data_IF_862035614166
#
_entry.id   IF_862035614166
#
_cell.length_a   1.000
_cell.length_b   1.000
_cell.length_c   1.000
_cell.angle_alpha   90.00
_cell.angle_beta   90.00
_cell.angle_gamma   90.00
#
_symmetry.space_group_name_H-M   'P 1'
#
loop_
_entity.id
_entity.type
_entity.pdbx_description
1 polymer ?
#
# COMPACT_ATOMS: atom_id res chain seq x y z
N UNK A 1 -40.78 26.94 -16.41
CA UNK A 1 -39.77 26.37 -16.60
C UNK A 1 -39.10 25.73 -15.25
N UNK A 2 -39.28 24.43 -15.37
CA UNK A 2 -38.17 23.48 -14.76
C UNK A 2 -36.93 23.84 -14.68
N UNK A 3 -36.61 24.35 -13.39
CA UNK A 3 -34.99 24.21 -12.67
C UNK A 3 -35.14 23.19 -12.28
N UNK A 4 -34.29 22.35 -12.50
CA UNK A 4 -34.02 20.92 -12.43
C UNK A 4 -33.18 21.23 -11.09
N UNK A 5 -33.10 20.11 -9.83
CA UNK A 5 -32.41 20.49 -8.50
C UNK A 5 -31.13 20.27 -8.61
N UNK A 6 -30.01 21.13 -8.11
CA UNK A 6 -28.64 21.30 -8.20
C UNK A 6 -28.33 20.53 -6.38
N UNK A 7 -27.53 19.95 -6.63
CA UNK A 7 -26.54 19.49 -4.93
C UNK A 7 -25.96 20.50 -4.64
N UNK A 8 -25.83 21.25 -3.56
CA UNK A 8 -24.83 21.97 -3.22
C UNK A 8 -23.37 21.56 -3.02
N UNK A 9 -22.73 21.74 -2.68
CA UNK A 9 -21.40 21.19 -2.26
C UNK A 9 -21.63 20.52 -0.76
N UNK A 10 -21.65 21.12 0.15
CA UNK A 10 -22.25 20.12 1.84
C UNK A 10 -22.98 18.89 1.15
N UNK A 11 -23.84 19.02 0.09
CA UNK A 11 -24.61 17.65 -0.35
C UNK A 11 -23.96 16.67 -0.91
N UNK A 12 -23.23 17.61 -1.67
CA UNK A 12 -22.17 16.33 -2.55
C UNK A 12 -20.98 15.82 -1.57
N UNK A 13 -20.51 16.50 -0.66
CA UNK A 13 -19.63 15.57 0.77
C UNK A 13 -20.55 14.88 1.14
N UNK A 14 -21.84 15.21 1.51
CA UNK A 14 -22.37 13.29 2.53
C UNK A 14 -22.69 12.72 1.45
N UNK A 15 -22.87 13.31 0.14
CA UNK A 15 -23.21 12.07 -0.80
C UNK A 15 -22.05 10.73 -0.69
N UNK A 16 -20.79 11.72 -1.00
CA UNK A 16 -20.05 11.08 -0.94
C UNK A 16 -19.49 10.06 0.18
N UNK A 17 -19.65 10.32 1.53
CA UNK A 17 -19.53 10.00 2.41
C UNK A 17 -20.73 8.88 2.94
N UNK A 18 -21.99 9.30 2.02
CA UNK A 18 -22.48 8.33 2.82
C UNK A 18 -22.70 6.68 1.53
N UNK A 19 -22.04 6.87 0.68
CA UNK A 19 -21.63 6.19 -0.66
C UNK A 19 -20.56 4.99 0.23
N UNK A 20 -19.29 5.77 0.60
CA UNK A 20 -18.69 5.05 1.53
C UNK A 20 -18.80 3.92 2.49
N UNK A 21 -19.64 4.80 3.21
CA UNK A 21 -20.45 4.24 5.08
C UNK A 21 -20.95 2.72 3.97
N UNK A 22 -21.84 3.38 2.97
CA UNK A 22 -23.15 2.06 2.61
C UNK A 22 -22.02 1.07 2.03
N UNK A 23 -21.15 1.46 1.61
CA UNK A 23 -19.85 0.48 0.97
C UNK A 23 -18.97 -0.30 1.82
N UNK A 24 -18.82 0.31 2.87
CA UNK A 24 -18.18 -0.42 4.18
C UNK A 24 -19.21 -1.03 4.88
N UNK A 25 -20.37 -0.84 5.02
CA UNK A 25 -21.46 -1.58 5.70
C UNK A 25 -21.54 -2.98 4.90
N UNK A 26 -21.75 -2.99 3.55
CA UNK A 26 -21.78 -4.38 2.65
C UNK A 26 -20.65 -4.77 2.72
N UNK A 27 -19.49 -4.26 3.09
CA UNK A 27 -18.34 -5.38 2.96
C UNK A 27 -18.04 -5.84 4.68
N UNK A 28 -18.48 -5.20 5.11
CA UNK A 28 -19.03 -5.90 6.69
C UNK A 28 -19.45 -7.12 7.26
N UNK A 29 -21.20 -6.59 6.16
CA UNK A 29 -21.59 -7.73 6.34
C UNK A 29 -21.22 -9.52 5.98
N UNK A 30 -20.56 -8.38 4.12
CA UNK A 30 -19.82 -9.48 3.70
C UNK A 30 -18.81 -10.30 4.21
N UNK A 31 -18.23 -9.90 4.93
CA UNK A 31 -16.79 -10.50 5.76
C UNK A 31 -17.50 -11.30 7.22
N UNK A 32 -18.29 -10.40 7.42
CA UNK A 32 -18.94 -11.34 8.41
C UNK A 32 -19.25 -13.09 7.85
N UNK A 33 -20.67 -12.85 6.78
CA UNK A 33 -20.14 -13.81 6.27
C UNK A 33 -19.34 -14.71 5.70
N UNK A 34 -18.74 -14.29 5.69
CA UNK A 34 -17.64 -15.45 4.94
C UNK A 34 -16.58 -15.58 5.85
N UNK A 35 -16.50 -15.30 6.94
CA UNK A 35 -15.85 -15.79 8.23
C UNK A 35 -16.78 -16.65 8.90
N UNK A 36 -18.12 -16.95 8.63
CA UNK A 36 -18.90 -17.72 9.07
C UNK A 36 -18.72 -19.45 8.02
N UNK A 37 -18.03 -18.98 6.63
CA UNK A 37 -17.61 -19.87 6.06
C UNK A 37 -16.37 -20.12 5.64
N UNK A 38 -15.50 -19.67 6.84
CA UNK A 38 -14.18 -20.17 6.73
C UNK A 38 -13.83 -21.45 6.31
N UNK A 39 -13.52 -22.54 5.58
CA UNK A 39 -12.65 -23.61 5.65
C UNK A 39 -11.36 -23.33 5.95
N UNK A 40 -10.58 -24.10 6.91
CA UNK A 40 -9.57 -23.90 7.11
C UNK A 40 -8.18 -23.71 6.44
N UNK A 41 -8.23 -24.28 5.37
CA UNK A 41 -7.28 -24.69 4.21
C UNK A 41 -7.25 -22.99 3.21
N UNK A 42 -7.86 -22.20 3.58
CA UNK A 42 -8.19 -20.92 2.42
C UNK A 42 -7.65 -19.90 3.18
N UNK A 43 -5.92 -19.55 2.19
CA UNK A 43 -5.41 -18.15 3.03
C UNK A 43 -6.02 -17.33 2.20
N UNK A 44 -6.30 -16.17 2.38
CA UNK A 44 -6.54 -15.25 2.24
C UNK A 44 -5.48 -13.63 2.21
N UNK A 45 -5.22 -13.40 0.69
CA UNK A 45 -3.96 -12.49 0.47
C UNK A 45 -4.68 -11.25 -0.04
N UNK A 46 -4.12 -10.06 0.67
CA UNK A 46 -4.37 -8.96 0.73
C UNK A 46 -3.27 -8.65 -0.54
N UNK A 47 -4.18 -7.70 -1.71
CA UNK A 47 -3.59 -7.62 -2.38
C UNK A 47 -4.00 -5.37 -3.18
N UNK A 48 -2.75 -4.95 -3.60
CA UNK A 48 -2.85 -3.76 -4.03
C UNK A 48 -2.22 -3.27 -5.17
N UNK A 49 -1.96 -2.34 -5.89
CA UNK A 49 -1.17 -1.71 -6.83
C UNK A 49 -0.18 -1.83 -6.59
N UNK A 50 0.07 -1.33 -5.23
CA UNK A 50 1.44 -1.51 -4.44
C UNK A 50 1.98 -2.78 -3.79
N UNK A 51 1.25 -3.42 -3.86
CA UNK A 51 1.24 -4.92 -3.48
C UNK A 51 0.82 -5.56 -3.93
N UNK A 52 1.22 -5.81 -5.11
CA UNK A 52 0.81 -7.04 -6.44
C UNK A 52 1.29 -8.22 -6.20
N UNK A 53 0.24 -9.34 -5.99
CA UNK A 53 0.17 -10.72 -5.64
C UNK A 53 1.25 -11.49 -6.62
N UNK A 54 2.38 -11.04 -7.05
CA UNK A 54 3.89 -11.39 -8.17
C UNK A 54 4.37 -12.66 -7.41
N UNK A 55 4.73 -12.14 -6.20
CA UNK A 55 5.64 -13.26 -5.57
C UNK A 55 4.62 -14.45 -5.47
N UNK A 56 3.51 -14.90 -4.68
CA UNK A 56 2.85 -15.79 -4.65
C UNK A 56 2.65 -16.45 -5.87
N UNK A 57 2.18 -15.61 -7.05
CA UNK A 57 1.78 -16.15 -8.46
C UNK A 57 3.13 -16.83 -8.57
N UNK A 58 4.39 -16.65 -8.27
CA UNK A 58 5.43 -17.07 -8.78
C UNK A 58 5.93 -18.29 -7.77
N UNK A 59 5.95 -18.41 -6.49
CA UNK A 59 5.90 -19.24 -5.80
C UNK A 59 4.76 -20.47 -5.72
N UNK A 60 3.60 -20.16 -6.63
CA UNK A 60 2.68 -21.06 -5.99
C UNK A 60 2.63 -22.39 -6.24
N UNK A 61 3.37 -22.57 -7.74
CA UNK A 61 3.34 -24.07 -7.96
C UNK A 61 4.28 -24.87 -6.69
N UNK A 62 5.33 -24.51 -6.24
CA UNK A 62 6.29 -24.91 -5.53
C UNK A 62 5.55 -25.08 -3.92
N UNK A 63 4.68 -24.20 -3.76
CA UNK A 63 3.18 -24.40 -2.53
C UNK A 63 2.74 -25.56 -3.11
N UNK A 64 2.22 -25.29 -4.29
CA UNK A 64 1.07 -26.72 -4.38
C UNK A 64 1.71 -27.87 -3.60
N UNK A 65 2.92 -28.19 -4.36
CA UNK A 65 3.20 -29.29 -4.37
C UNK A 65 3.48 -29.78 -3.19
N UNK A 66 4.17 -28.69 -2.35
CA UNK A 66 4.38 -29.48 -1.06
C UNK A 66 2.81 -29.49 0.18
N UNK A 67 2.05 -28.51 -0.45
CA UNK A 67 0.47 -28.58 0.30
C UNK A 67 -0.63 -28.47 -0.67
N UNK A 68 -0.80 -29.93 -0.95
CA UNK A 68 -1.82 -29.76 -2.14
C UNK A 68 -3.41 -29.42 -2.02
N UNK A 69 -3.33 -29.28 -0.50
CA UNK A 69 -5.05 -29.12 -0.51
C UNK A 69 -4.77 -27.52 0.14
N UNK A 70 -3.99 -26.82 0.25
CA UNK A 70 -3.85 -25.38 0.58
C UNK A 70 -4.72 -24.56 -0.68
N UNK A 71 -5.10 -23.41 0.05
CA UNK A 71 -6.12 -22.88 -1.21
C UNK A 71 -5.25 -21.35 -1.10
N UNK A 72 -5.41 -20.42 -1.66
CA UNK A 72 -5.17 -18.91 -1.56
C UNK A 72 -6.63 -17.98 -2.28
N UNK A 73 -6.94 -17.37 -1.77
CA UNK A 73 -8.16 -16.23 -2.16
C UNK A 73 -7.39 -14.76 -2.17
N UNK A 74 -7.27 -14.23 -3.46
CA UNK A 74 -6.84 -12.86 -3.54
C UNK A 74 -8.08 -11.55 -3.10
N UNK A 75 -7.86 -11.12 -2.45
CA UNK A 75 -8.57 -9.87 -2.03
C UNK A 75 -7.75 -8.47 -1.99
N UNK A 76 -8.81 -7.77 -3.03
CA UNK A 76 -7.96 -6.65 -3.45
C UNK A 76 -8.68 -5.53 -2.49
N UNK A 77 -7.74 -4.57 -2.04
CA UNK A 77 -7.95 -3.29 -1.50
C UNK A 77 -7.33 -2.28 -2.09
N UNK A 78 -7.97 -1.08 -1.73
CA UNK A 78 -7.53 0.44 -2.36
C UNK A 78 -6.29 1.19 -1.03
N UNK A 79 -5.18 1.04 -1.98
CA UNK A 79 -4.22 1.50 -0.94
C UNK A 79 -4.03 2.67 -0.42
N UNK A 80 -5.37 3.27 0.48
CA UNK A 80 -5.00 4.50 0.94
C UNK A 80 -4.74 4.23 2.40
N UNK A 81 -3.94 5.13 3.07
CA UNK A 81 -3.31 5.72 4.12
C UNK A 81 -4.46 4.51 5.58
N UNK A 82 -5.46 5.37 5.25
CA UNK A 82 -6.73 4.46 5.73
C UNK A 82 -6.97 2.99 5.83
N UNK A 83 -6.94 2.64 4.69
CA UNK A 83 -7.45 1.52 4.41
C UNK A 83 -5.90 0.43 4.76
N UNK A 84 -4.67 0.92 4.81
CA UNK A 84 -3.89 -0.18 4.94
C UNK A 84 -3.80 -0.57 6.27
N UNK A 85 -3.71 0.85 6.86
CA UNK A 85 -4.11 0.90 8.39
C UNK A 85 -5.16 -0.05 9.11
N UNK A 86 -6.09 0.26 8.44
CA UNK A 86 -7.29 -0.72 8.85
C UNK A 86 -6.60 -2.48 8.85
N UNK A 87 -6.64 -2.73 7.16
CA UNK A 87 -6.31 -4.19 7.34
C UNK A 87 -4.50 -4.67 8.03
N UNK A 88 -3.97 -3.99 8.44
CA UNK A 88 -2.98 -4.51 8.94
C UNK A 88 -3.37 -4.32 10.56
N UNK A 89 -4.08 -3.68 11.36
CA UNK A 89 -5.09 -3.88 12.11
C UNK A 89 -5.68 -4.69 12.45
N UNK A 90 -6.07 -5.42 11.20
CA UNK A 90 -7.48 -6.46 11.12
C UNK A 90 -6.67 -7.85 10.42
N UNK A 91 -5.85 -8.01 10.12
CA UNK A 91 -5.20 -9.25 9.92
C UNK A 91 -5.93 -10.30 10.70
N UNK A 92 -6.46 -11.35 9.91
CA UNK A 92 -6.82 -13.10 10.16
C UNK A 92 -8.91 -12.74 10.38
N UNK A 93 -9.42 -11.23 10.32
CA UNK A 93 -10.38 -11.06 9.68
C UNK A 93 -11.00 -11.63 8.41
N UNK A 94 -10.62 -10.63 6.98
CA UNK A 94 -10.89 -10.14 6.02
C UNK A 94 -10.04 -10.65 5.23
N UNK A 95 -8.56 -10.33 5.57
CA UNK A 95 -7.19 -10.85 4.36
C UNK A 95 -6.32 -11.38 5.87
N UNK A 96 -5.74 -12.52 5.58
CA UNK A 96 -5.04 -13.43 6.56
C UNK A 96 -3.32 -12.58 6.64
N UNK A 97 -2.65 -12.65 4.79
CA UNK A 97 -1.40 -12.11 5.07
C UNK A 97 -1.61 -10.82 4.03
N UNK A 98 -0.58 -9.77 3.59
CA UNK A 98 -0.50 -8.89 3.05
C UNK A 98 1.41 -9.11 2.65
N UNK A 99 1.50 -9.16 1.56
CA UNK A 99 2.85 -8.91 1.31
C UNK A 99 3.38 -7.22 0.56
N UNK A 100 4.14 -6.74 1.06
CA UNK A 100 4.35 -5.64 0.88
C UNK A 100 6.24 -5.03 1.72
N UNK A 101 6.41 -3.62 1.08
CA UNK A 101 7.58 -3.17 1.80
C UNK A 101 6.84 -2.55 3.26
N UNK A 102 7.60 -3.37 3.99
CA UNK A 102 7.41 -3.03 5.69
C UNK A 102 8.88 -2.89 6.42
N UNK A 103 9.20 -1.77 7.63
CA UNK A 103 10.13 -2.05 8.41
C UNK A 103 9.58 -2.12 9.49
N UNK A 104 10.45 -2.35 10.63
CA UNK A 104 9.85 -2.78 11.77
C UNK A 104 9.53 -2.34 12.74
N UNK A 105 9.46 -0.72 12.95
CA UNK A 105 9.05 0.20 13.02
C UNK A 105 7.49 0.95 12.52
N UNK A 106 7.50 0.28 11.11
CA UNK A 106 5.90 -0.12 10.76
C UNK A 106 4.80 -0.72 11.67
N UNK A 107 5.47 -2.41 11.37
CA UNK A 107 5.12 -3.53 11.89
C UNK A 107 4.36 -2.94 13.75
N UNK A 108 5.76 -2.39 14.30
CA UNK A 108 5.28 -2.76 15.72
C UNK A 108 3.90 -1.38 15.72
N UNK A 109 4.04 -0.48 15.05
CA UNK A 109 2.82 1.05 15.02
C UNK A 109 1.59 0.04 14.57
N UNK A 110 1.51 -0.76 13.32
CA UNK A 110 0.40 -1.22 13.05
C UNK A 110 -0.02 -2.96 14.19
N UNK A 111 0.74 -3.20 15.27
CA UNK A 111 0.52 -4.24 16.03
C UNK A 111 -0.01 -5.64 14.93
N UNK A 112 1.06 -5.96 14.27
CA UNK A 112 1.28 -6.95 13.50
C UNK A 112 2.72 -7.57 12.93
N UNK A 113 2.94 -8.94 12.92
CA UNK A 113 3.73 -9.49 12.92
C UNK A 113 4.47 -9.42 11.45
N UNK A 114 5.71 -9.46 10.84
CA UNK A 114 6.27 -10.11 9.47
C UNK A 114 7.09 -10.55 9.63
N UNK A 115 7.55 -11.56 8.39
CA UNK A 115 8.42 -12.40 8.07
C UNK A 115 9.69 -11.56 6.86
N UNK A 116 11.02 -11.23 6.95
CA UNK A 116 11.46 -10.50 5.56
C UNK A 116 11.52 -11.51 4.81
N UNK A 117 11.13 -11.66 3.59
CA UNK A 117 11.04 -12.54 2.03
C UNK A 117 12.71 -12.11 1.39
N UNK A 118 12.68 -10.34 1.33
CA UNK A 118 13.68 -10.22 0.61
C UNK A 118 14.22 -8.25 0.93
N UNK A 119 15.13 -8.01 0.83
CA UNK A 119 15.19 -6.66 0.80
C UNK A 119 15.61 -5.82 -0.43
N UNK A 120 14.61 -4.86 -0.42
CA UNK A 120 14.42 -3.97 -1.74
C UNK A 120 15.34 -2.89 -0.84
N UNK A 121 16.11 -2.18 -1.93
CA UNK A 121 16.77 -1.38 -1.92
C UNK A 121 16.08 0.18 -2.22
N UNK A 122 16.15 1.40 -1.97
CA UNK A 122 15.76 2.39 -2.36
C UNK A 122 16.23 2.90 -3.83
N UNK A 123 15.07 3.03 -4.52
CA UNK A 123 15.51 2.88 -6.46
C UNK A 123 14.61 4.64 -6.70
N UNK A 124 15.39 5.26 -7.49
CA UNK A 124 14.90 6.45 -8.00
C UNK A 124 13.97 6.39 -9.55
N UNK A 125 12.95 7.06 -9.35
CA UNK A 125 12.22 6.45 -10.78
C UNK A 125 12.04 8.25 -11.27
N UNK A 126 12.40 8.04 -12.60
CA UNK A 126 12.49 9.18 -13.33
C UNK A 126 11.53 9.21 -14.87
N UNK A 127 10.72 10.10 -15.24
CA UNK A 127 10.27 9.89 -16.61
C UNK A 127 11.20 9.54 -18.02
N UNK A 128 11.16 8.75 -18.57
CA UNK A 128 11.48 8.27 -19.75
C UNK A 128 12.18 9.37 -20.57
N UNK A 129 11.87 10.55 -20.40
CA UNK A 129 11.81 12.00 -20.93
C UNK A 129 13.16 13.09 -20.11
N UNK A 130 12.84 12.49 -18.95
CA UNK A 130 13.79 13.16 -17.93
C UNK A 130 15.57 12.96 -18.39
N UNK A 131 16.18 14.29 -18.00
CA UNK A 131 17.38 14.12 -18.26
C UNK A 131 18.70 13.61 -17.94
N UNK A 132 18.26 12.47 -16.23
CA UNK A 132 18.87 11.42 -15.44
C UNK A 132 17.84 9.81 -16.32
N UNK A 133 17.11 9.73 -17.33
CA UNK A 133 17.04 8.68 -17.86
C UNK A 133 17.55 7.73 -18.55
N UNK A 134 18.77 8.15 -19.06
CA UNK A 134 19.80 7.76 -19.69
C UNK A 134 20.99 7.16 -18.93
N UNK A 135 21.18 7.69 -17.48
CA UNK A 135 21.88 7.15 -16.49
C UNK A 135 21.75 5.53 -15.79
N UNK A 136 22.96 4.74 -15.90
CA UNK A 136 22.33 3.59 -15.32
C UNK A 136 22.53 3.68 -14.15
N UNK A 137 23.00 4.60 -13.18
CA UNK A 137 23.43 4.76 -11.73
C UNK A 137 22.89 6.68 -11.61
N UNK A 138 21.72 7.09 -10.70
CA UNK A 138 21.66 8.08 -10.40
C UNK A 138 22.54 8.14 -9.05
N UNK A 139 22.89 9.59 -8.78
CA UNK A 139 23.68 10.04 -7.28
C UNK A 139 23.05 10.94 -7.09
N UNK A 140 23.28 11.13 -5.46
CA UNK A 140 22.65 12.50 -5.23
C UNK A 140 22.85 14.03 -5.85
N UNK A 141 24.53 13.54 -6.21
CA UNK A 141 24.75 14.96 -7.17
C UNK A 141 23.97 15.60 -8.53
N UNK A 142 23.82 13.99 -9.13
CA UNK A 142 23.09 14.15 -10.19
C UNK A 142 21.55 14.57 -10.32
N UNK A 143 21.06 14.83 -8.50
CA UNK A 143 19.51 15.16 -8.46
C UNK A 143 19.50 16.66 -7.42
N UNK A 144 20.66 16.99 -7.59
CA UNK A 144 21.07 18.42 -7.36
C UNK A 144 20.23 19.64 -8.46
N UNK A 145 19.20 20.35 -7.29
CA UNK A 145 18.25 21.58 -8.44
C UNK A 145 17.04 20.70 -9.05
N UNK A 146 16.78 19.22 -8.34
CA UNK A 146 15.85 18.59 -8.75
C UNK A 146 14.89 18.66 -7.93
N UNK A 147 13.50 18.07 -8.07
CA UNK A 147 12.26 18.20 -6.99
C UNK A 147 12.40 16.61 -6.56
N UNK A 148 12.93 15.82 -5.63
CA UNK A 148 12.48 14.58 -5.41
C UNK A 148 11.28 14.59 -4.51
N UNK A 149 10.28 13.46 -5.05
CA UNK A 149 8.97 13.22 -4.45
C UNK A 149 9.50 12.11 -3.32
N UNK A 150 9.03 12.04 -2.17
CA UNK A 150 9.08 11.24 -1.32
C UNK A 150 8.21 11.06 -0.48
N UNK A 151 8.13 9.48 0.03
CA UNK A 151 7.26 9.52 1.46
C UNK A 151 7.40 10.31 2.42
N UNK A 152 5.35 10.30 2.75
CA UNK A 152 5.62 11.72 4.14
C UNK A 152 6.05 11.14 5.08
N UNK A 153 6.10 11.55 5.96
CA UNK A 153 7.04 11.38 7.42
C UNK A 153 6.02 10.17 8.49
N UNK A 154 7.05 9.12 8.98
CA UNK A 154 6.01 8.22 9.75
C UNK A 154 5.36 7.07 8.96
N UNK A 155 5.82 7.19 7.69
CA UNK A 155 5.37 6.23 6.59
C UNK A 155 6.29 5.06 6.98
N UNK A 156 7.84 5.16 7.15
CA UNK A 156 9.23 4.44 7.61
C UNK A 156 10.01 4.81 7.97
N UNK A 157 10.51 4.30 8.81
CA UNK A 157 11.90 4.47 9.59
C UNK A 157 12.95 4.52 8.11
N UNK A 158 12.54 3.89 7.59
CA UNK A 158 14.43 4.39 6.91
C UNK A 158 13.95 5.16 5.76
N UNK A 159 12.87 5.34 4.89
CA UNK A 159 12.34 7.00 4.44
C UNK A 159 13.21 8.26 4.72
N UNK A 160 12.57 7.89 6.23
CA UNK A 160 12.13 9.23 7.28
C UNK A 160 14.27 9.64 7.33
N UNK A 161 14.95 8.59 7.50
CA UNK A 161 15.96 8.44 7.65
C UNK A 161 17.00 8.85 6.65
N UNK A 162 16.47 8.33 5.21
CA UNK A 162 17.11 8.90 4.22
C UNK A 162 16.43 10.46 3.80
N UNK A 163 15.45 10.64 3.93
CA UNK A 163 15.28 12.11 4.29
C UNK A 163 15.72 12.87 4.89
N UNK A 164 16.09 12.64 6.60
CA UNK A 164 17.24 13.26 7.01
C UNK A 164 18.52 13.70 6.44
N UNK A 165 19.06 12.65 5.96
CA UNK A 165 20.61 12.70 5.25
C UNK A 165 20.13 13.30 4.09
N UNK A 166 19.26 13.39 3.16
CA UNK A 166 18.98 14.18 2.02
C UNK A 166 19.09 16.15 2.58
N UNK A 167 18.07 16.15 3.65
CA UNK A 167 18.14 17.46 4.39
C UNK A 167 19.76 18.47 4.86
N UNK A 168 20.18 17.32 5.32
CA UNK A 168 21.84 17.33 5.99
C UNK A 168 22.83 17.84 5.19
N UNK A 169 22.61 16.51 4.08
CA UNK A 169 23.77 16.44 3.18
C UNK A 169 23.77 17.26 1.45
N UNK A 170 22.40 17.21 1.49
CA UNK A 170 22.35 17.61 -0.06
C UNK A 170 20.87 18.56 -0.05
N UNK A 171 21.33 20.07 0.22
CA UNK A 171 20.22 20.81 0.80
C UNK A 171 19.61 21.46 -0.81
N UNK A 172 20.46 21.41 -1.69
CA UNK A 172 19.92 21.65 -3.09
C UNK A 172 19.17 20.61 -3.79
N UNK A 173 18.80 19.60 -3.29
CA UNK A 173 18.02 18.94 -3.56
C UNK A 173 16.31 19.11 -3.00
N UNK A 174 15.36 19.62 -3.84
CA UNK A 174 13.97 19.92 -3.37
C UNK A 174 12.99 18.50 -2.41
N UNK A 175 12.42 18.36 -1.56
CA UNK A 175 12.13 17.35 -1.30
C UNK A 175 10.32 17.79 -1.05
N UNK A 176 9.41 16.94 -1.71
CA UNK A 176 7.85 17.23 -1.79
C UNK A 176 7.49 15.63 -1.09
N UNK A 177 6.39 15.65 -0.70
CA UNK A 177 5.82 14.79 0.09
C UNK A 177 4.77 14.17 -0.89
N UNK A 178 4.22 12.77 -0.80
CA UNK A 178 3.28 12.47 -1.81
C UNK A 178 2.84 11.66 -0.53
N UNK A 179 1.45 11.42 -0.93
CA UNK A 179 0.82 10.10 0.51
C UNK A 179 0.07 8.74 -0.63
#
# INVERSE_FOLDING_TARGET
THRGLVVTEAGKSIYNDSKYIIGYCKDSVKRAKDAMQVSEDVIRVGVSPLTPPQIFVELWPKIQKLYPDMKFKLITFENTSENAREILANLGQNIDVVAGVFDESLLELRGCAGVEISKEPFCVAVSIHHRLAKKDVITFDDMKNETLMIMQRGWSSNGDKLRDDIIENYPEIKLSDFD
#
